data_IF_666252217938
#
_entry.id   IF_666252217938
#
_cell.length_a   1.000
_cell.length_b   1.000
_cell.length_c   1.000
_cell.angle_alpha   90.00
_cell.angle_beta   90.00
_cell.angle_gamma   90.00
#
_symmetry.space_group_name_H-M   'P 1'
#
loop_
_entity.id
_entity.type
_entity.pdbx_description
1 polymer ?
#
# COMPACT_ATOMS: atom_id res chain seq x y z
N UNK A 1 19.85 -1.84 -10.80
CA UNK A 1 18.45 -2.03 -11.13
C UNK A 1 17.65 -1.46 -9.28
N UNK A 2 16.33 -0.84 -9.46
CA UNK A 2 15.68 -0.45 -8.43
C UNK A 2 14.68 -2.25 -8.00
N UNK A 3 14.47 -1.86 -7.00
CA UNK A 3 13.64 -2.95 -6.16
C UNK A 3 12.34 -2.16 -5.43
N UNK A 4 11.32 -2.31 -6.37
CA UNK A 4 9.47 -1.88 -5.45
C UNK A 4 9.81 -3.27 -4.79
N UNK A 5 8.81 -2.31 -3.78
CA UNK A 5 8.08 -3.21 -2.38
C UNK A 5 6.44 -2.48 -2.54
N UNK A 6 5.59 -3.74 -2.32
CA UNK A 6 4.73 -3.02 -3.15
C UNK A 6 3.30 -3.80 -1.80
N UNK A 7 2.55 -3.02 -1.19
CA UNK A 7 1.38 -2.99 -0.42
C UNK A 7 0.37 -3.03 -1.05
N UNK A 8 -0.69 -4.28 -0.99
CA UNK A 8 -1.94 -4.51 -1.37
C UNK A 8 -1.82 -4.63 -3.36
N UNK A 9 -1.03 -5.35 -3.75
CA UNK A 9 -0.68 -5.94 -4.92
C UNK A 9 -2.16 -6.16 -5.49
N UNK A 10 -2.79 -7.33 -4.53
CA UNK A 10 -4.25 -7.71 -4.78
C UNK A 10 -5.25 -6.69 -5.51
N UNK A 11 -5.46 -5.45 -5.35
CA UNK A 11 -6.41 -4.48 -5.30
C UNK A 11 -6.35 -3.83 -6.98
N UNK A 12 -7.48 -3.12 -7.11
CA UNK A 12 -7.34 -2.18 -8.47
C UNK A 12 -6.04 -1.43 -9.17
N UNK A 13 -5.35 -0.69 -8.01
CA UNK A 13 -4.17 0.55 -8.36
C UNK A 13 -3.07 -0.58 -8.34
N UNK A 14 -2.93 -1.89 -7.01
CA UNK A 14 -1.71 -2.64 -6.74
C UNK A 14 -1.81 -3.32 -7.91
N UNK A 15 -2.07 -4.09 -8.82
CA UNK A 15 -2.66 -5.23 -9.43
C UNK A 15 -1.97 -4.27 -10.82
N UNK A 16 -2.26 -3.10 -11.10
CA UNK A 16 -1.31 -1.97 -12.59
C UNK A 16 -0.43 -1.82 -12.12
N UNK A 17 -0.39 -1.68 -11.28
CA UNK A 17 1.12 -1.26 -10.57
C UNK A 17 2.27 -1.92 -10.32
N UNK A 18 1.80 -3.54 -10.64
CA UNK A 18 3.02 -4.71 -10.54
C UNK A 18 2.96 -4.70 -12.22
N UNK A 19 2.01 -4.48 -13.04
CA UNK A 19 1.99 -4.88 -14.17
C UNK A 19 3.48 -3.79 -14.82
N UNK A 20 3.02 -2.26 -14.61
CA UNK A 20 3.64 -1.43 -14.65
C UNK A 20 5.41 -1.55 -14.50
N UNK A 21 5.32 -1.90 -12.96
CA UNK A 21 6.90 -2.13 -12.56
C UNK A 21 7.33 -3.27 -13.14
N UNK A 22 6.82 -4.55 -14.05
CA UNK A 22 7.71 -5.25 -13.86
C UNK A 22 7.92 -5.35 -15.61
N UNK A 23 6.96 -4.13 -16.58
CA UNK A 23 7.64 -4.01 -17.85
C UNK A 23 8.86 -2.89 -17.81
N UNK A 24 9.22 -2.44 -16.84
CA UNK A 24 9.91 -1.27 -16.66
C UNK A 24 11.63 -1.69 -17.03
N UNK A 25 12.02 -1.16 -17.44
CA UNK A 25 13.45 -1.81 -17.27
C UNK A 25 14.80 -1.18 -15.89
N UNK A 26 13.84 0.09 -15.38
CA UNK A 26 14.37 0.90 -14.01
C UNK A 26 14.60 -0.24 -12.85
N UNK A 27 13.44 -1.40 -13.22
CA UNK A 27 12.94 -2.39 -11.72
C UNK A 27 13.96 -3.44 -12.74
N UNK A 28 14.64 -4.37 -11.57
CA UNK A 28 15.56 -5.85 -11.26
C UNK A 28 14.14 -6.80 -10.76
N UNK A 29 14.05 -6.22 -9.21
CA UNK A 29 12.69 -6.71 -8.54
C UNK A 29 12.02 -6.06 -8.15
N UNK A 30 10.32 -7.11 -8.01
CA UNK A 30 9.22 -6.24 -7.39
C UNK A 30 9.04 -7.64 -6.37
N UNK A 31 9.06 -6.92 -5.14
CA UNK A 31 8.13 -7.92 -3.67
C UNK A 31 6.89 -7.30 -3.87
N UNK A 32 5.84 -8.15 -3.90
CA UNK A 32 4.44 -7.37 -3.43
C UNK A 32 4.29 -8.70 -1.91
N UNK A 33 3.51 -7.68 -1.29
CA UNK A 33 3.33 -8.29 0.48
C UNK A 33 1.90 -8.12 -0.19
N UNK A 34 1.04 -9.73 0.18
CA UNK A 34 0.07 -9.63 0.10
C UNK A 34 -1.02 -10.78 1.15
N UNK A 35 -1.84 -10.52 1.27
CA UNK A 35 -2.68 -11.36 1.86
C UNK A 35 -3.19 -13.05 1.55
N UNK A 36 -2.98 -12.80 -0.11
CA UNK A 36 -3.18 -13.91 -0.54
C UNK A 36 -2.47 -14.02 -2.11
N UNK A 37 -2.27 -15.38 -2.79
CA UNK A 37 -1.97 -15.20 -3.99
C UNK A 37 -1.96 -14.53 -5.11
N UNK A 38 -1.07 -13.78 -6.12
CA UNK A 38 -1.58 -12.96 -7.25
C UNK A 38 -2.08 -13.90 -8.08
N UNK A 39 -1.49 -15.28 -8.46
CA UNK A 39 -1.39 -16.52 -9.39
C UNK A 39 -1.05 -15.51 -10.95
N UNK A 40 0.24 -14.90 -10.47
CA UNK A 40 0.84 -14.32 -11.73
C UNK A 40 2.56 -14.68 -11.54
N UNK A 41 3.46 -15.42 -12.69
CA UNK A 41 4.23 -16.10 -12.00
C UNK A 41 5.25 -14.61 -13.59
N UNK A 42 6.41 -14.29 -12.67
CA UNK A 42 7.18 -13.40 -13.60
C UNK A 42 8.72 -13.46 -12.82
N UNK A 43 9.91 -13.32 -13.72
CA UNK A 43 11.06 -13.27 -13.47
C UNK A 43 11.59 -12.67 -12.58
N UNK A 44 11.15 -11.71 -12.46
CA UNK A 44 11.18 -9.94 -11.44
C UNK A 44 10.64 -9.99 -9.98
N UNK A 45 9.18 -10.78 -10.11
CA UNK A 45 7.91 -10.81 -9.27
C UNK A 45 8.65 -11.77 -7.96
N UNK A 46 8.52 -11.16 -7.15
CA UNK A 46 8.23 -11.82 -5.80
C UNK A 46 7.69 -11.82 -5.37
N UNK A 47 6.60 -12.82 -4.75
CA UNK A 47 5.35 -12.46 -3.55
C UNK A 47 5.66 -13.24 -2.58
N UNK A 48 4.91 -12.06 -1.34
CA UNK A 48 5.45 -12.70 -0.34
C UNK A 48 4.05 -12.68 0.21
N UNK A 49 3.26 -13.85 1.06
CA UNK A 49 2.17 -14.14 1.57
C UNK A 49 2.11 -13.45 3.67
N UNK A 50 1.62 -12.65 3.65
CA UNK A 50 1.76 -12.50 4.82
C UNK A 50 0.72 -12.20 5.99
N UNK A 51 0.89 -12.38 6.93
CA UNK A 51 0.04 -11.71 8.06
C UNK A 51 0.34 -10.89 8.40
N UNK A 52 -1.07 -9.67 8.17
CA UNK A 52 -1.02 -8.07 8.19
C UNK A 52 -0.82 -7.93 9.84
N UNK A 53 -1.36 -9.08 10.66
CA UNK A 53 -1.62 -8.91 12.43
C UNK A 53 0.05 -8.98 12.81
N UNK A 54 0.69 -9.38 12.32
CA UNK A 54 2.23 -10.23 12.90
C UNK A 54 3.34 -9.79 12.20
N UNK A 55 3.67 -8.04 11.86
CA UNK A 55 4.82 -7.36 11.60
C UNK A 55 5.94 -7.93 11.72
N UNK A 56 6.20 -8.36 13.19
CA UNK A 56 7.52 -9.05 13.01
C UNK A 56 7.73 -10.53 12.49
N UNK A 57 6.76 -10.77 12.16
CA UNK A 57 7.05 -12.05 10.74
C UNK A 57 7.44 -11.74 9.28
N UNK A 58 6.99 -10.39 8.90
CA UNK A 58 7.68 -10.00 7.45
C UNK A 58 8.23 -8.77 7.64
N UNK A 59 9.03 -8.14 8.73
CA UNK A 59 9.36 -6.35 8.51
C UNK A 59 10.71 -6.58 8.32
N UNK A 60 11.65 -7.80 7.96
CA UNK A 60 12.65 -7.96 7.34
C UNK A 60 12.45 -8.36 5.59
N UNK A 61 11.24 -8.45 5.13
CA UNK A 61 11.09 -8.85 3.99
C UNK A 61 10.58 -6.92 3.06
N UNK A 62 11.03 -6.06 3.67
CA UNK A 62 10.40 -4.58 3.34
C UNK A 62 11.98 -4.36 3.17
N UNK A 63 12.48 -4.49 2.52
CA UNK A 63 14.07 -4.23 1.99
C UNK A 63 13.84 -4.08 0.12
N UNK A 64 14.35 -2.40 -0.31
CA UNK A 64 14.18 -1.98 -1.47
C UNK A 64 14.79 -0.37 -1.79
N UNK A 65 14.57 0.02 -2.77
CA UNK A 65 14.53 1.22 -2.87
C UNK A 65 13.37 2.58 -3.05
N UNK A 66 11.68 1.75 -2.87
CA UNK A 66 10.50 1.96 -3.38
C UNK A 66 9.79 1.59 -2.94
N UNK A 67 9.20 2.23 -1.69
CA UNK A 67 7.48 1.48 -0.96
C UNK A 67 6.34 1.68 -1.57
N UNK A 68 5.53 1.39 -1.98
CA UNK A 68 3.92 1.37 -2.68
C UNK A 68 3.22 1.33 -1.82
N UNK A 69 2.40 1.77 -1.56
CA UNK A 69 1.49 1.40 -0.21
C UNK A 69 -0.06 1.77 -1.09
N UNK A 70 -0.49 0.53 -1.46
CA UNK A 70 -2.01 0.45 -2.35
C UNK A 70 -3.21 -0.41 -1.59
N UNK A 71 -2.51 -0.76 -0.21
CA UNK A 71 -4.07 -0.94 0.47
C UNK A 71 -5.36 -0.24 0.39
N UNK A 72 -6.31 -0.65 0.43
CA UNK A 72 -7.82 0.07 1.14
C UNK A 72 -9.06 -0.98 1.05
N UNK A 73 -9.80 -0.77 1.80
CA UNK A 73 -10.88 -1.77 1.92
C UNK A 73 -12.19 -0.62 2.09
N UNK A 74 -13.21 -1.17 1.67
CA UNK A 74 -14.73 -0.30 2.12
C UNK A 74 -15.22 -0.77 3.35
N UNK A 75 -16.08 0.35 4.00
CA UNK A 75 -16.79 -0.32 4.73
C UNK A 75 -17.85 -1.45 4.87
N UNK A 76 -18.36 -2.01 3.96
CA UNK A 76 -19.00 -2.86 3.25
C UNK A 76 -18.20 -3.74 2.88
N UNK A 77 -17.13 -4.32 2.38
CA UNK A 77 -16.07 -5.43 2.88
C UNK A 77 -15.38 -5.81 3.90
N UNK A 78 -15.04 -4.25 5.10
CA UNK A 78 -14.84 -4.65 6.03
C UNK A 78 -15.21 -4.61 7.19
N UNK A 79 -17.26 -4.88 7.17
CA UNK A 79 -17.90 -5.26 7.71
C UNK A 79 -17.50 -4.14 9.11
N UNK A 80 -17.13 -3.30 9.25
CA UNK A 80 -17.30 -1.69 10.49
C UNK A 80 -16.00 -1.26 10.12
N UNK A 81 -16.06 0.16 10.63
CA UNK A 81 -15.29 1.11 10.40
C UNK A 81 -13.79 0.63 11.40
N UNK A 82 -13.84 -0.23 12.38
CA UNK A 82 -12.47 -0.51 12.98
C UNK A 82 -11.72 -1.32 12.14
N UNK A 83 -12.89 -2.46 11.62
CA UNK A 83 -12.25 -3.15 10.83
C UNK A 83 -11.65 -2.33 9.32
N UNK A 84 -12.19 -1.44 8.92
CA UNK A 84 -11.69 -0.34 8.00
C UNK A 84 -10.58 0.28 8.04
N UNK A 85 -10.82 1.15 9.74
CA UNK A 85 -9.57 1.68 10.31
C UNK A 85 -8.10 0.52 10.31
N UNK A 86 -8.46 -0.45 11.20
CA UNK A 86 -7.28 -1.36 10.82
C UNK A 86 -6.63 -1.75 9.59
N UNK A 87 -7.54 -1.91 8.09
CA UNK A 87 -6.52 -1.79 7.06
C UNK A 87 -6.19 -0.55 6.17
N UNK A 88 -6.84 0.13 5.83
CA UNK A 88 -6.72 1.46 5.51
C UNK A 88 -5.74 2.67 6.37
N UNK A 89 -5.90 2.19 7.69
CA UNK A 89 -4.60 3.13 8.50
C UNK A 89 -3.59 2.60 9.10
N UNK A 90 -3.97 1.58 10.08
CA UNK A 90 -3.35 1.01 10.90
C UNK A 90 -1.89 0.17 10.12
N UNK A 91 -2.41 -1.01 9.42
CA UNK A 91 -1.39 -1.68 8.97
C UNK A 91 -0.99 -0.87 7.56
N UNK A 92 -1.55 0.07 6.91
CA UNK A 92 -0.53 1.13 6.11
C UNK A 92 0.71 1.66 6.98
N UNK A 93 0.18 2.03 7.74
CA UNK A 93 1.13 3.22 8.57
C UNK A 93 2.19 2.05 9.03
N UNK A 94 1.63 1.48 9.86
CA UNK A 94 2.75 0.13 10.08
C UNK A 94 3.91 -0.38 8.91
N UNK A 95 3.32 -0.69 8.28
CA UNK A 95 4.22 -1.26 6.96
C UNK A 95 5.05 0.30 6.37
N UNK A 96 5.01 1.36 6.54
CA UNK A 96 5.36 2.86 6.53
C UNK A 96 6.39 3.21 7.37
N UNK A 97 6.28 2.59 8.59
CA UNK A 97 7.23 2.91 9.67
C UNK A 97 7.89 1.58 9.40
N UNK A 98 7.58 0.51 9.00
CA UNK A 98 9.01 -0.54 8.82
C UNK A 98 9.99 -0.07 8.04
N UNK A 99 9.17 0.23 6.75
CA UNK A 99 9.79 0.75 5.41
C UNK A 99 10.76 1.69 5.34
N UNK A 100 10.48 2.69 6.27
CA UNK A 100 11.32 3.93 6.94
C UNK A 100 12.70 2.77 7.83
N UNK A 101 12.31 2.67 8.92
CA UNK A 101 13.44 2.01 9.59
C UNK A 101 14.44 1.05 9.09
N UNK A 102 13.90 0.45 7.84
CA UNK A 102 14.54 -0.08 6.90
C UNK A 102 15.07 0.64 6.21
N UNK A 103 15.27 1.80 6.53
CA UNK A 103 15.71 2.98 5.32
C UNK A 103 15.52 2.79 3.63
N UNK A 104 14.05 2.49 3.77
CA UNK A 104 13.63 2.76 2.15
C UNK A 104 13.56 4.20 1.86
N UNK A 105 14.07 4.53 0.93
CA UNK A 105 14.49 6.12 0.75
C UNK A 105 12.70 6.50 0.35
N UNK A 106 12.22 5.96 -0.91
CA UNK A 106 11.05 6.52 -1.22
C UNK A 106 10.07 5.85 -1.05
N UNK A 107 8.60 7.37 -0.51
CA UNK A 107 7.73 6.11 -0.24
C UNK A 107 6.23 6.85 -1.26
N UNK A 108 5.49 5.98 -1.87
CA UNK A 108 4.32 6.46 -2.44
C UNK A 108 3.08 5.55 -1.71
N UNK A 109 1.81 6.39 -1.71
CA UNK A 109 1.09 6.28 -0.83
C UNK A 109 -0.28 6.67 -1.78
N UNK A 110 -1.17 5.31 -2.03
CA UNK A 110 -2.45 6.03 -2.75
C UNK A 110 -3.71 6.12 -1.46
N UNK A 111 -3.83 7.75 -1.34
CA UNK A 111 -4.73 8.26 -0.74
C UNK A 111 -5.91 8.03 -1.73
N UNK A 112 -7.06 9.58 -1.39
CA UNK A 112 -7.82 9.87 -1.85
C UNK A 112 -8.46 10.94 -2.30
N UNK A 113 -8.97 11.59 -2.94
CA UNK A 113 -9.26 13.48 -2.88
C UNK A 113 -9.92 13.95 -2.12
N UNK A 114 -10.79 13.42 -1.30
CA UNK A 114 -11.42 13.30 -0.22
C UNK A 114 -10.70 13.17 0.77
N UNK A 115 -9.53 12.60 1.00
CA UNK A 115 -8.49 12.23 2.50
C UNK A 115 -8.43 14.24 3.16
N UNK A 116 -8.89 13.99 4.12
CA UNK A 116 -8.56 15.47 5.15
C UNK A 116 -9.39 15.10 6.58
N UNK A 117 -8.07 15.48 7.29
CA UNK A 117 -7.74 15.03 9.14
C UNK A 117 -9.17 15.56 9.35
N UNK A 118 -9.51 16.59 9.06
CA UNK A 118 -10.19 18.02 10.13
C UNK A 118 -12.04 17.57 9.32
N UNK A 119 -11.60 16.00 8.34
CA UNK A 119 -13.34 15.75 7.82
C UNK A 119 -14.39 15.43 9.37
N UNK A 120 -15.41 15.41 9.15
CA UNK A 120 -16.57 15.25 10.06
C UNK A 120 -16.75 13.69 9.80
N UNK A 121 -16.86 13.00 8.42
CA UNK A 121 -16.76 11.91 7.61
C UNK A 121 -15.63 11.31 7.89
N UNK A 122 -15.95 9.47 8.53
CA UNK A 122 -15.23 8.44 9.10
C UNK A 122 -13.86 8.60 8.04
N UNK A 123 -14.16 8.19 6.71
CA UNK A 123 -13.51 7.65 5.47
C UNK A 123 -12.48 8.94 5.56
N UNK A 124 -12.87 10.23 4.85
CA UNK A 124 -12.13 11.16 4.87
C UNK A 124 -10.93 12.05 5.92
N UNK A 125 -11.50 11.89 7.00
CA UNK A 125 -10.68 11.89 8.11
C UNK A 125 -9.72 10.80 8.47
N UNK A 126 -10.24 9.31 8.54
CA UNK A 126 -9.27 8.25 8.28
C UNK A 126 -8.11 8.50 7.50
N UNK A 127 -8.34 8.46 6.18
CA UNK A 127 -7.32 8.88 5.02
C UNK A 127 -6.52 9.98 5.16
N UNK A 128 -7.19 11.02 5.70
CA UNK A 128 -6.17 12.69 5.84
C UNK A 128 -5.55 12.16 6.93
N UNK A 129 -6.19 11.41 8.07
CA UNK A 129 -4.64 11.11 8.71
C UNK A 129 -3.48 10.41 8.81
N UNK A 130 -3.59 8.88 7.96
CA UNK A 130 -2.52 8.56 7.37
C UNK A 130 -1.86 8.93 6.16
N UNK A 131 -2.27 10.17 5.42
CA UNK A 131 -1.76 11.13 4.65
C UNK A 131 -1.39 12.34 5.28
N UNK A 132 -1.25 12.39 6.93
CA UNK A 132 -0.50 13.41 7.57
C UNK A 132 0.85 12.71 8.23
N UNK A 133 0.07 11.15 9.05
CA UNK A 133 1.31 10.87 9.71
C UNK A 133 2.46 10.21 9.11
N UNK A 134 2.30 9.77 7.72
CA UNK A 134 3.50 9.42 6.55
C UNK A 134 4.13 10.10 6.80
N UNK A 135 4.14 11.80 7.02
CA UNK A 135 4.85 12.54 6.11
C UNK A 135 5.50 13.03 7.44
N UNK A 136 5.34 12.31 8.67
CA UNK A 136 6.65 12.03 9.46
C UNK A 136 7.47 11.46 9.64
N UNK A 137 7.64 10.31 8.67
CA UNK A 137 8.23 9.72 8.79
C UNK A 137 9.31 9.61 7.80
N UNK A 138 11.04 9.45 8.21
CA UNK A 138 11.99 10.14 7.68
C UNK A 138 12.53 9.32 6.27
N UNK A 139 11.34 9.54 5.09
CA UNK A 139 11.65 9.18 3.91
C UNK A 139 12.31 10.15 3.46
N UNK A 140 13.66 10.14 2.45
CA UNK A 140 13.72 11.00 1.33
C UNK A 140 12.61 11.78 0.35
N UNK A 141 11.90 10.79 0.35
CA UNK A 141 10.71 11.10 -0.53
C UNK A 141 9.71 10.77 -0.33
N UNK A 142 8.85 11.05 -0.61
CA UNK A 142 6.89 10.89 -0.13
C UNK A 142 6.45 11.41 -1.32
N UNK A 143 5.67 10.90 -1.72
CA UNK A 143 4.54 10.90 -2.89
C UNK A 143 3.33 10.51 -2.42
N UNK A 144 1.93 11.34 -2.13
CA UNK A 144 0.76 11.03 -1.78
C UNK A 144 0.01 11.58 -3.36
N UNK A 145 -0.61 10.04 -3.71
CA UNK A 145 -1.51 10.81 -4.42
C UNK A 145 -2.76 10.13 -4.20
N UNK A 146 -4.02 11.49 -4.85
CA UNK A 146 -4.99 11.82 -4.27
C UNK A 146 -6.46 11.08 -5.31
N UNK A 147 -6.61 9.99 -5.90
CA UNK A 147 -7.58 10.07 -7.63
C UNK A 147 -8.66 10.38 -6.66
N UNK A 148 -9.90 10.50 -7.63
CA UNK A 148 -11.08 10.90 -7.12
C UNK A 148 -11.52 9.37 -7.09
N UNK A 149 -12.71 9.10 -8.25
CA UNK A 149 -13.35 7.51 -8.56
C UNK A 149 -12.40 6.87 -9.00
N UNK A 150 -11.88 5.77 -8.71
CA UNK A 150 -10.81 4.94 -9.44
C UNK A 150 -12.26 3.92 -10.29
N UNK A 151 -12.11 3.94 -11.59
CA UNK A 151 -13.01 2.66 -12.61
C UNK A 151 -12.17 1.59 -12.96
N UNK A 152 -12.93 0.49 -12.92
CA UNK A 152 -12.00 -0.49 -13.81
C UNK A 152 -12.76 -1.85 -13.03
N UNK A 153 -12.40 -3.04 -13.71
CA UNK A 153 -12.46 -4.49 -13.51
C UNK A 153 -12.11 -4.92 -11.73
N UNK A 154 -13.08 -5.82 -11.12
CA UNK A 154 -12.52 -6.11 -9.87
C UNK A 154 -13.14 -7.65 -9.73
N UNK A 155 -12.73 -8.13 -9.08
CA UNK A 155 -13.21 -9.37 -8.94
C UNK A 155 -14.57 -8.97 -7.65
N UNK A 156 -14.23 -7.95 -7.15
CA UNK A 156 -15.08 -8.01 -5.99
C UNK A 156 -16.03 -6.31 -6.38
N UNK A 157 -17.31 -6.46 -6.03
CA UNK A 157 -17.75 -5.04 -6.32
C UNK A 157 -17.72 -4.44 -4.64
N UNK A 158 -18.01 -3.21 -4.72
CA UNK A 158 -18.37 -2.26 -3.85
C UNK A 158 -19.43 -2.31 -3.17
#
# INVERSE_FOLDING_TARGET
MKTAIILGGTGLVGSRLIDLLLGDSRYGKVTALVRRPLNKAHKKLNEEIINFEKPEEWKNLIRGDEFYSCLGTTIKTAGSKEAQYKVDYSYQYAAAEIAAANGIKKYVLISSAGANLNSKMFYSRMKGKLDSDVKLLPFESITIIKPSVLVGKREQKR
#
